data_IF_829857137065
#
_entry.id   IF_829857137065
#
_cell.length_a   1.000
_cell.length_b   1.000
_cell.length_c   1.000
_cell.angle_alpha   90.00
_cell.angle_beta   90.00
_cell.angle_gamma   90.00
#
_symmetry.space_group_name_H-M   'P 1'
#
loop_
_entity.id
_entity.type
_entity.pdbx_description
1 polymer ?
#
# COMPACT_ATOMS: atom_id res chain seq x y z
N UNK A 1 -14.45 -8.40 -5.30
CA UNK A 1 -14.59 -7.22 -5.58
C UNK A 1 -16.33 -6.64 -5.46
N UNK A 2 -16.20 -5.41 -4.77
CA UNK A 2 -17.19 -4.59 -4.59
C UNK A 2 -17.36 -3.12 -5.29
N UNK A 3 -17.15 -3.08 -6.25
CA UNK A 3 -16.96 -2.24 -7.28
C UNK A 3 -18.63 -2.06 -7.24
N UNK A 4 -19.99 -0.74 -7.37
CA UNK A 4 -20.46 -0.85 -8.37
C UNK A 4 -20.55 0.10 -9.53
N UNK A 5 -20.89 -0.40 -10.76
CA UNK A 5 -20.38 -0.27 -11.97
C UNK A 5 -20.41 1.29 -12.65
N UNK A 6 -19.54 2.15 -12.66
CA UNK A 6 -20.14 3.56 -12.82
C UNK A 6 -19.61 3.93 -14.35
N UNK A 7 -20.40 5.23 -15.14
CA UNK A 7 -19.77 5.26 -16.44
C UNK A 7 -18.77 6.39 -16.51
N UNK A 8 -17.65 6.48 -16.94
CA UNK A 8 -16.83 7.35 -17.10
C UNK A 8 -17.48 7.67 -18.53
N UNK A 9 -18.02 9.51 -18.21
CA UNK A 9 -18.74 10.20 -19.37
C UNK A 9 -17.84 11.04 -20.37
N UNK A 10 -16.78 11.55 -19.40
CA UNK A 10 -15.44 12.32 -19.76
C UNK A 10 -14.48 12.00 -18.91
N UNK A 11 -13.39 11.93 -19.77
CA UNK A 11 -11.83 12.10 -18.83
C UNK A 11 -10.72 12.94 -19.37
N UNK A 12 -10.44 14.26 -19.34
CA UNK A 12 -9.38 15.17 -19.71
C UNK A 12 -7.68 14.60 -18.91
N UNK A 13 -6.95 13.99 -19.72
CA UNK A 13 -5.60 13.83 -19.81
C UNK A 13 -4.75 14.95 -20.24
N UNK A 14 -4.24 15.52 -18.50
CA UNK A 14 -3.44 16.23 -19.04
C UNK A 14 -1.66 15.83 -19.59
N UNK A 15 -1.15 16.38 -20.51
CA UNK A 15 0.21 15.86 -20.69
C UNK A 15 1.29 16.29 -20.29
N UNK A 16 1.79 15.67 -19.40
CA UNK A 16 2.56 16.78 -18.47
C UNK A 16 3.78 16.69 -19.01
N UNK A 17 4.83 17.70 -19.06
CA UNK A 17 6.36 17.18 -19.10
C UNK A 17 7.04 16.35 -18.84
N UNK A 18 7.77 15.79 -19.10
CA UNK A 18 8.90 14.37 -18.87
C UNK A 18 9.65 15.36 -17.95
N UNK A 19 9.60 15.70 -15.96
CA UNK A 19 10.58 16.30 -15.76
C UNK A 19 11.74 15.31 -15.30
N UNK A 20 12.42 16.01 -14.84
CA UNK A 20 13.94 15.01 -13.88
C UNK A 20 13.65 14.78 -12.67
N UNK A 21 13.59 13.55 -12.03
CA UNK A 21 13.25 13.58 -10.60
C UNK A 21 14.35 13.16 -9.48
N UNK A 22 14.97 13.57 -8.94
CA UNK A 22 15.55 12.81 -7.80
C UNK A 22 15.20 12.14 -7.30
N UNK A 23 15.47 10.96 -7.04
CA UNK A 23 14.77 9.79 -5.65
C UNK A 23 16.35 9.70 -5.26
N UNK A 24 16.01 9.93 -3.94
CA UNK A 24 17.00 9.24 -2.51
C UNK A 24 16.12 8.32 -2.34
N UNK A 25 17.10 7.39 -1.33
CA UNK A 25 17.30 6.04 -1.04
C UNK A 25 17.78 6.39 0.46
N UNK A 26 16.74 6.17 2.05
CA UNK A 26 17.63 6.45 2.72
C UNK A 26 16.87 4.62 3.57
N UNK A 27 17.96 4.01 4.32
CA UNK A 27 17.38 2.79 5.22
C UNK A 27 17.62 3.11 6.55
N UNK A 28 16.12 2.57 6.91
CA UNK A 28 16.23 2.97 8.56
C UNK A 28 15.14 1.87 9.15
N UNK A 29 15.12 1.50 10.77
CA UNK A 29 14.58 0.90 10.67
C UNK A 29 13.17 1.20 11.41
N UNK A 30 12.18 0.20 11.71
CA UNK A 30 10.84 0.78 11.96
C UNK A 30 10.54 1.66 13.20
N UNK A 31 11.49 1.75 14.24
CA UNK A 31 11.20 2.69 15.33
C UNK A 31 11.36 3.84 14.89
N UNK A 32 12.45 4.50 14.41
CA UNK A 32 12.94 5.79 13.86
C UNK A 32 11.32 6.21 12.71
N UNK A 33 10.64 5.29 12.43
CA UNK A 33 9.96 5.63 11.50
C UNK A 33 8.28 5.92 11.91
N UNK A 34 8.19 4.67 13.55
CA UNK A 34 7.16 5.52 14.31
C UNK A 34 7.36 7.04 14.96
N UNK A 35 8.35 6.82 15.19
CA UNK A 35 9.16 8.86 15.65
C UNK A 35 8.97 9.51 14.85
N UNK A 36 9.34 9.38 13.96
CA UNK A 36 8.42 10.64 12.45
C UNK A 36 7.08 10.41 12.50
N UNK A 37 6.98 9.72 12.03
CA UNK A 37 5.03 9.44 11.78
C UNK A 37 4.16 9.87 13.62
N UNK A 38 5.03 10.33 14.51
CA UNK A 38 4.17 10.93 15.60
C UNK A 38 4.37 11.57 16.13
N UNK A 39 5.36 12.30 15.01
CA UNK A 39 5.78 13.62 14.94
C UNK A 39 4.97 14.67 13.88
N UNK A 40 4.40 14.02 13.07
CA UNK A 40 3.25 14.37 11.61
C UNK A 40 2.29 14.14 12.31
N UNK A 41 2.13 12.84 12.88
CA UNK A 41 0.68 13.49 13.49
C UNK A 41 0.43 14.02 14.21
N UNK A 42 1.16 14.50 15.85
CA UNK A 42 1.36 15.63 16.40
C UNK A 42 1.04 16.94 16.06
N UNK A 43 1.74 17.33 14.67
CA UNK A 43 1.95 18.15 13.84
C UNK A 43 0.40 18.74 12.81
N UNK A 44 0.24 17.68 12.78
CA UNK A 44 -1.28 17.63 12.03
C UNK A 44 -2.23 17.94 12.92
N UNK A 45 -2.24 17.02 14.10
CA UNK A 45 -2.96 17.71 14.80
C UNK A 45 -3.39 19.10 15.93
N UNK A 46 -2.28 19.56 15.73
CA UNK A 46 -1.64 20.76 16.22
C UNK A 46 -2.17 21.94 15.24
N UNK A 47 -2.46 21.78 13.99
CA UNK A 47 -2.94 22.60 12.97
C UNK A 47 -4.31 22.07 12.91
N UNK A 48 -5.10 21.02 12.90
CA UNK A 48 -6.37 20.58 13.04
C UNK A 48 -7.16 21.56 14.10
N UNK A 49 -6.35 21.69 15.18
CA UNK A 49 -6.72 22.21 16.49
C UNK A 49 -6.93 23.68 15.91
N UNK A 50 -5.63 24.49 15.53
CA UNK A 50 -5.81 25.97 15.51
C UNK A 50 -6.75 26.11 14.03
N UNK A 51 -6.76 25.57 12.88
CA UNK A 51 -7.48 25.80 11.74
C UNK A 51 -8.78 24.77 11.54
N UNK A 52 -9.71 24.38 12.10
CA UNK A 52 -10.33 23.13 11.65
C UNK A 52 -11.31 23.86 10.43
N UNK A 53 -11.26 24.32 10.07
CA UNK A 53 -11.53 24.57 8.65
C UNK A 53 -10.90 24.37 7.31
N UNK A 54 -9.79 24.62 7.60
CA UNK A 54 -8.91 24.35 6.76
C UNK A 54 -7.91 22.97 6.95
N UNK A 55 -8.16 22.04 7.88
CA UNK A 55 -7.93 20.78 8.32
C UNK A 55 -8.02 19.70 6.72
N UNK A 56 -9.17 19.92 6.28
CA UNK A 56 -9.65 19.14 4.48
C UNK A 56 -8.42 19.55 4.17
N UNK A 57 -7.90 20.79 3.72
CA UNK A 57 -7.15 21.63 2.15
C UNK A 57 -6.20 21.88 2.35
N UNK A 58 -5.65 22.47 3.93
CA UNK A 58 -4.52 22.75 4.26
C UNK A 58 -3.71 21.60 4.50
N UNK A 59 -2.34 22.15 3.50
CA UNK A 59 -1.20 21.04 3.85
C UNK A 59 -0.51 21.47 4.65
N UNK A 60 -0.68 21.30 6.26
CA UNK A 60 0.34 21.90 6.79
C UNK A 60 1.87 21.22 6.96
N UNK A 61 3.23 21.96 7.29
CA UNK A 61 3.98 22.12 7.14
C UNK A 61 4.26 19.90 7.03
N UNK A 62 3.58 19.64 8.41
CA UNK A 62 3.61 18.29 8.44
C UNK A 62 3.46 17.76 7.24
N UNK A 63 2.53 17.89 6.14
CA UNK A 63 2.31 17.10 5.00
C UNK A 63 3.17 17.29 3.91
N UNK A 64 3.87 18.23 4.10
CA UNK A 64 4.74 18.82 3.18
C UNK A 64 5.99 18.16 2.87
N UNK A 65 6.32 17.54 4.74
CA UNK A 65 7.57 16.69 5.05
C UNK A 65 7.08 14.96 4.26
N UNK A 66 5.91 14.89 4.20
CA UNK A 66 5.67 13.65 3.06
C UNK A 66 5.38 13.72 1.76
N UNK A 67 5.21 14.62 1.60
CA UNK A 67 4.95 14.87 0.28
C UNK A 67 6.09 14.48 -1.00
N UNK A 68 5.77 13.21 -1.80
CA UNK A 68 6.40 12.86 -2.44
C UNK A 68 7.77 11.76 -1.64
N UNK A 69 7.23 11.38 -0.93
CA UNK A 69 7.69 10.05 -0.23
C UNK A 69 7.08 8.71 -0.04
N UNK A 70 7.47 7.60 -0.29
CA UNK A 70 7.28 6.74 0.39
C UNK A 70 8.25 5.24 1.07
N UNK A 71 7.67 4.45 1.13
CA UNK A 71 8.36 3.47 2.39
C UNK A 71 8.01 2.11 1.66
N UNK A 72 9.37 1.35 2.03
CA UNK A 72 9.35 -0.47 1.70
C UNK A 72 9.45 -0.43 2.82
N UNK A 73 8.78 -1.46 4.02
CA UNK A 73 8.55 -1.62 5.49
C UNK A 73 8.98 -3.36 5.32
N UNK A 74 10.01 -3.93 5.86
CA UNK A 74 10.54 -5.15 5.54
C UNK A 74 10.49 -5.53 6.74
N UNK A 75 9.42 -6.20 7.32
CA UNK A 75 8.14 -6.36 8.63
C UNK A 75 9.43 -7.12 9.15
N UNK A 76 9.29 -8.80 8.57
CA UNK A 76 10.14 -9.49 9.25
C UNK A 76 11.80 -9.18 9.44
N UNK A 77 12.07 -8.69 9.00
CA UNK A 77 13.56 -7.75 9.20
C UNK A 77 14.08 -6.49 9.69
N UNK A 78 12.60 -6.27 10.42
CA UNK A 78 12.84 -5.04 11.15
C UNK A 78 13.34 -4.01 10.53
N UNK A 79 13.30 -4.17 8.90
CA UNK A 79 14.19 -2.71 7.94
C UNK A 79 12.67 -1.90 7.64
N UNK A 80 13.44 -0.85 7.16
CA UNK A 80 12.61 0.33 6.37
C UNK A 80 13.58 1.14 5.36
N UNK A 81 12.72 0.83 4.00
CA UNK A 81 13.45 1.59 2.74
C UNK A 81 12.49 2.70 2.48
N UNK A 82 12.93 3.89 2.75
CA UNK A 82 12.17 4.85 2.62
C UNK A 82 13.08 5.55 0.99
N UNK A 83 12.36 5.88 0.33
CA UNK A 83 12.50 6.56 -0.96
C UNK A 83 11.13 8.34 -1.09
N UNK A 84 12.12 9.32 -1.34
CA UNK A 84 12.02 10.65 -1.27
C UNK A 84 12.39 11.21 -2.73
N UNK A 85 11.20 11.67 -3.51
CA UNK A 85 10.82 12.14 -4.79
C UNK A 85 11.18 13.60 -4.79
N UNK A 86 11.80 13.84 -5.50
CA UNK A 86 11.80 16.08 -5.94
C UNK A 86 12.23 16.43 -7.55
N UNK A 87 11.24 16.51 -7.59
CA UNK A 87 11.08 17.24 -8.92
C UNK A 87 11.93 18.16 -9.59
N UNK A 88 12.77 18.30 -10.09
CA UNK A 88 13.70 19.61 -10.56
C UNK A 88 12.99 20.39 -11.62
N UNK A 89 12.42 21.02 -11.50
CA UNK A 89 11.25 22.27 -12.48
C UNK A 89 12.98 23.15 -13.51
N UNK A 90 14.00 23.21 -12.70
CA UNK A 90 14.68 24.07 -13.32
C UNK A 90 15.57 23.70 -14.43
N UNK A 91 15.54 22.56 -14.72
CA UNK A 91 16.40 22.06 -15.65
C UNK A 91 15.57 22.80 -17.06
N UNK A 92 15.39 23.52 -17.64
CA UNK A 92 14.88 23.78 -18.61
C UNK A 92 16.14 24.14 -20.35
N UNK A 93 17.18 23.15 -19.18
CA UNK A 93 18.08 22.86 -20.66
C UNK A 93 18.12 21.39 -20.06
N UNK A 94 17.95 20.78 -20.57
CA UNK A 94 17.64 19.45 -20.48
C UNK A 94 19.48 18.72 -21.13
N UNK A 95 20.10 20.07 -22.00
CA UNK A 95 20.92 19.41 -22.84
C UNK A 95 22.32 20.11 -22.27
N UNK A 96 21.80 21.04 -20.87
CA UNK A 96 23.13 21.58 -20.12
C UNK A 96 23.50 20.97 -19.20
N UNK A 97 22.23 19.79 -18.60
CA UNK A 97 22.68 18.97 -17.27
C UNK A 97 23.65 18.17 -18.27
N UNK A 98 25.10 18.29 -18.39
CA UNK A 98 26.40 18.27 -18.83
C UNK A 98 26.64 16.40 -18.68
N UNK A 99 26.13 15.79 -19.51
CA UNK A 99 26.24 13.89 -19.78
C UNK A 99 26.18 13.42 -18.15
N UNK A 100 25.51 14.38 -17.26
CA UNK A 100 25.17 13.36 -16.21
C UNK A 100 24.33 12.24 -16.70
N UNK A 101 23.75 12.28 -17.57
CA UNK A 101 24.23 10.70 -18.14
C UNK A 101 25.19 9.85 -17.86
N UNK A 102 24.83 9.38 -16.50
CA UNK A 102 25.44 7.85 -16.19
C UNK A 102 26.91 8.23 -15.13
N UNK A 103 26.36 8.69 -14.01
CA UNK A 103 27.00 7.98 -12.76
C UNK A 103 25.96 6.42 -12.75
N UNK A 104 25.11 6.33 -13.37
CA UNK A 104 24.14 5.01 -13.65
C UNK A 104 25.66 3.83 -14.40
N UNK A 105 26.42 4.64 -14.98
CA UNK A 105 27.49 4.01 -15.59
C UNK A 105 28.37 3.24 -15.20
N UNK A 106 28.92 3.27 -14.01
CA UNK A 106 29.84 2.35 -13.13
C UNK A 106 28.82 1.17 -12.21
N UNK A 107 27.97 1.20 -12.29
CA UNK A 107 26.76 0.10 -11.56
C UNK A 107 26.39 -0.41 -13.46
N UNK A 108 27.09 -1.04 -14.09
CA UNK A 108 26.37 -1.69 -15.53
C UNK A 108 25.70 -3.21 -14.73
N UNK A 109 23.90 -2.27 -14.69
CA UNK A 109 22.94 -3.48 -15.55
C UNK A 109 21.87 -2.20 -15.33
N UNK A 110 21.35 -1.26 -16.58
CA UNK A 110 20.31 -1.61 -16.89
C UNK A 110 19.49 -2.84 -16.70
N UNK A 111 18.89 -3.54 -16.01
CA UNK A 111 18.28 -4.95 -15.48
C UNK A 111 17.43 -4.57 -16.71
N UNK A 112 17.94 -5.05 -17.49
CA UNK A 112 17.12 -5.59 -19.10
C UNK A 112 16.89 -7.50 -18.98
N UNK A 113 17.71 -7.81 -18.56
CA UNK A 113 17.12 -9.41 -18.38
C UNK A 113 17.27 -10.04 -17.01
N UNK A 114 16.77 -11.19 -16.64
CA UNK A 114 17.09 -11.80 -15.07
C UNK A 114 18.61 -11.80 -15.19
N UNK A 115 19.16 -12.14 -16.38
CA UNK A 115 20.80 -12.57 -15.67
C UNK A 115 21.55 -11.06 -15.16
N UNK A 116 21.02 -9.91 -16.23
CA UNK A 116 21.72 -8.54 -15.32
C UNK A 116 21.50 -8.31 -14.22
N UNK A 117 19.91 -9.00 -13.52
CA UNK A 117 19.50 -8.80 -12.40
C UNK A 117 20.12 -9.24 -11.38
N UNK A 118 20.46 -10.86 -11.38
CA UNK A 118 21.02 -12.01 -10.51
C UNK A 118 22.70 -11.26 -10.39
N UNK A 119 23.27 -10.75 -11.68
CA UNK A 119 24.89 -9.81 -11.07
C UNK A 119 24.27 -9.21 -10.25
N UNK A 120 23.59 -8.05 -10.56
CA UNK A 120 23.20 -6.90 -9.55
C UNK A 120 23.05 -7.76 -8.05
N UNK A 121 22.02 -8.49 -8.09
CA UNK A 121 21.82 -9.25 -6.54
C UNK A 121 23.51 -9.79 -6.29
N UNK A 122 23.49 -10.45 -6.73
CA UNK A 122 25.18 -11.10 -6.13
C UNK A 122 26.62 -10.15 -5.92
N UNK A 123 26.68 -8.60 -6.77
CA UNK A 123 27.07 -7.92 -6.43
C UNK A 123 26.83 -7.06 -4.76
N UNK A 124 25.83 -6.88 -4.78
CA UNK A 124 25.02 -6.44 -3.57
C UNK A 124 25.53 -7.47 -2.24
N UNK A 125 25.01 -8.68 -2.56
CA UNK A 125 24.72 -9.97 -1.34
C UNK A 125 26.68 -10.18 -1.16
N UNK A 126 28.10 -9.79 -1.95
CA UNK A 126 28.81 -10.01 -1.51
C UNK A 126 29.37 -8.47 -0.49
N UNK A 127 28.67 -7.53 -0.47
CA UNK A 127 28.76 -6.69 0.21
C UNK A 127 27.88 -6.71 1.49
N UNK A 128 27.27 -7.66 1.60
CA UNK A 128 25.20 -7.18 2.80
C UNK A 128 25.85 -8.61 3.61
N UNK A 129 26.15 -9.65 3.19
CA UNK A 129 25.46 -11.01 4.23
C UNK A 129 27.21 -11.34 4.60
N UNK A 130 26.84 -12.58 5.77
CA UNK A 130 27.47 -13.05 6.51
C UNK A 130 26.58 -14.59 7.44
N UNK A 131 26.10 -15.05 6.60
CA UNK A 131 25.86 -16.43 6.75
C UNK A 131 24.99 -17.42 5.10
N UNK A 132 25.43 -18.59 5.74
CA UNK A 132 25.38 -19.46 4.82
C UNK A 132 23.88 -19.68 4.40
N UNK A 133 22.97 -19.88 5.23
CA UNK A 133 21.60 -19.72 4.86
C UNK A 133 21.48 -18.64 3.76
N UNK A 134 21.86 -17.28 3.83
CA UNK A 134 21.42 -16.07 2.98
C UNK A 134 22.66 -16.64 1.59
N UNK A 135 23.28 -17.14 1.21
CA UNK A 135 24.05 -18.09 0.09
C UNK A 135 23.18 -18.64 -0.78
N UNK A 136 22.92 -19.34 0.39
CA UNK A 136 21.89 -20.47 -0.27
C UNK A 136 20.22 -20.38 -0.98
N UNK A 137 19.93 -19.21 -0.17
CA UNK A 137 18.79 -18.11 -0.79
C UNK A 137 19.21 -17.64 -2.21
N UNK A 138 20.17 -17.22 -2.00
CA UNK A 138 20.37 -16.09 -3.45
C UNK A 138 20.63 -17.35 -4.53
N UNK A 139 21.39 -18.40 -4.17
CA UNK A 139 21.68 -19.69 -5.29
C UNK A 139 20.29 -20.18 -5.67
N UNK A 140 19.77 -20.28 -4.55
CA UNK A 140 18.14 -21.31 -5.23
C UNK A 140 17.69 -19.96 -5.84
N UNK A 141 17.45 -18.83 -5.74
CA UNK A 141 16.60 -17.58 -6.73
C UNK A 141 17.44 -17.35 -7.93
N UNK A 142 19.03 -17.80 -8.17
CA UNK A 142 19.74 -17.87 -9.15
C UNK A 142 19.13 -18.90 -10.50
N UNK A 143 18.57 -20.46 -9.45
CA UNK A 143 18.09 -21.67 -10.12
C UNK A 143 17.36 -21.39 -10.95
N UNK A 144 15.88 -20.76 -9.62
CA UNK A 144 14.47 -20.72 -10.54
C UNK A 144 14.78 -19.34 -11.49
N UNK A 145 15.69 -18.76 -11.06
CA UNK A 145 15.51 -17.39 -12.71
C UNK A 145 16.03 -17.73 -13.43
N UNK A 146 16.65 -19.01 -13.53
CA UNK A 146 16.73 -19.68 -14.88
C UNK A 146 16.57 -20.49 -15.37
N UNK A 147 15.57 -21.85 -14.57
CA UNK A 147 14.27 -22.75 -14.70
C UNK A 147 13.08 -21.58 -15.94
N UNK A 148 13.38 -20.69 -15.17
CA UNK A 148 11.67 -20.14 -15.24
C UNK A 148 12.38 -19.36 -17.34
N UNK A 149 13.50 -19.64 -17.64
CA UNK A 149 13.52 -19.35 -19.64
C UNK A 149 13.04 -20.53 -20.21
N UNK A 150 12.37 -21.27 -19.91
CA UNK A 150 11.86 -22.76 -20.17
C UNK A 150 10.08 -22.32 -20.28
N UNK A 151 9.52 -22.89 -21.49
CA UNK A 151 7.83 -21.98 -21.93
C UNK A 151 7.06 -22.62 -21.04
N UNK A 152 7.15 -23.53 -19.92
CA UNK A 152 6.03 -23.68 -19.38
C UNK A 152 5.79 -22.71 -18.12
N UNK A 153 4.69 -22.71 -18.10
CA UNK A 153 3.79 -21.71 -16.78
C UNK A 153 3.54 -22.61 -15.79
N UNK A 154 3.32 -23.83 -15.39
CA UNK A 154 2.65 -24.31 -14.22
C UNK A 154 3.08 -24.62 -13.10
N UNK A 155 4.60 -24.86 -13.15
CA UNK A 155 5.12 -25.77 -11.84
C UNK A 155 5.71 -24.34 -10.52
N UNK A 156 5.94 -23.04 -11.49
CA UNK A 156 6.21 -22.20 -10.38
C UNK A 156 5.60 -21.39 -9.11
N UNK A 157 4.10 -21.39 -9.65
CA UNK A 157 3.11 -21.16 -8.72
C UNK A 157 3.43 -21.67 -7.28
N UNK A 158 3.28 -22.83 -7.29
CA UNK A 158 3.18 -23.90 -6.07
C UNK A 158 4.61 -23.65 -5.39
N UNK A 159 5.56 -23.53 -5.83
CA UNK A 159 6.78 -23.06 -5.22
C UNK A 159 7.63 -22.21 -4.44
N UNK A 160 7.02 -21.09 -4.54
CA UNK A 160 7.42 -20.00 -3.55
C UNK A 160 6.83 -20.25 -2.53
N UNK A 161 5.26 -20.79 -1.84
CA UNK A 161 4.67 -20.40 -0.55
C UNK A 161 5.25 -21.52 0.11
N UNK A 162 5.41 -22.83 -0.55
CA UNK A 162 5.99 -23.76 0.55
C UNK A 162 8.05 -23.03 0.34
N UNK A 163 8.81 -22.85 0.09
CA UNK A 163 9.82 -22.10 -0.13
C UNK A 163 9.89 -21.18 0.83
N UNK A 164 8.86 -20.00 1.17
CA UNK A 164 8.57 -19.20 1.94
C UNK A 164 8.66 -20.08 3.45
N UNK A 165 7.92 -21.01 3.56
CA UNK A 165 7.79 -21.79 4.87
C UNK A 165 9.26 -22.29 4.96
N UNK A 166 9.97 -23.23 4.12
CA UNK A 166 11.36 -23.64 4.82
C UNK A 166 11.97 -22.74 4.73
N UNK A 167 12.63 -21.28 4.50
CA UNK A 167 13.67 -19.90 4.48
C UNK A 167 13.16 -19.30 5.91
N UNK A 168 11.42 -19.47 6.12
CA UNK A 168 11.34 -18.58 6.71
C UNK A 168 11.18 -17.03 6.71
N UNK A 169 9.80 -16.39 7.50
CA UNK A 169 9.66 -14.75 6.71
C UNK A 169 10.77 -13.80 6.86
N UNK A 170 11.78 -14.02 7.58
CA UNK A 170 13.21 -13.22 7.75
C UNK A 170 14.11 -13.11 6.93
N UNK A 171 14.33 -14.81 5.86
CA UNK A 171 15.10 -14.90 5.43
C UNK A 171 14.60 -14.22 3.76
N UNK A 172 13.51 -14.62 3.57
CA UNK A 172 12.40 -14.19 2.34
C UNK A 172 12.52 -12.65 2.16
N UNK A 173 12.00 -11.69 3.25
CA UNK A 173 12.03 -10.09 3.67
C UNK A 173 13.56 -9.81 3.26
N UNK A 174 14.66 -10.33 3.92
CA UNK A 174 15.64 -9.54 3.74
C UNK A 174 16.24 -10.16 2.29
N UNK A 175 15.89 -10.76 1.56
CA UNK A 175 15.82 -11.12 -0.29
C UNK A 175 15.05 -10.13 -0.90
N UNK A 176 14.04 -10.18 -0.38
CA UNK A 176 13.54 -8.39 -0.73
C UNK A 176 13.86 -7.12 -0.65
N UNK A 177 14.74 -7.29 0.49
CA UNK A 177 15.21 -5.96 0.69
C UNK A 177 16.13 -6.12 -0.35
N UNK A 178 16.98 -7.09 -0.11
CA UNK A 178 18.43 -6.90 -1.31
C UNK A 178 17.87 -6.28 -2.77
N UNK A 179 16.98 -7.25 -3.45
CA UNK A 179 16.28 -6.79 -4.46
C UNK A 179 15.37 -5.46 -4.34
N UNK A 180 14.94 -4.81 -3.64
CA UNK A 180 14.23 -3.36 -3.51
C UNK A 180 15.38 -2.56 -3.46
N UNK A 181 16.77 -2.64 -3.12
CA UNK A 181 17.82 -1.73 -2.88
C UNK A 181 18.50 -1.86 -4.68
N UNK A 182 18.62 -2.90 -5.17
CA UNK A 182 18.61 -3.11 -6.68
C UNK A 182 17.82 -2.26 -7.73
N UNK A 183 16.54 -2.27 -7.11
CA UNK A 183 15.33 -2.22 -8.36
C UNK A 183 15.14 -0.80 -8.16
N UNK A 184 15.43 -0.12 -6.94
CA UNK A 184 14.98 1.45 -6.67
C UNK A 184 16.34 1.83 -6.16
N UNK A 185 17.47 2.27 -6.87
CA UNK A 185 18.58 3.10 -6.30
C UNK A 185 18.16 4.48 -6.47
N UNK A 186 19.32 5.51 -5.83
CA UNK A 186 19.15 6.59 -5.76
C UNK A 186 19.91 7.02 -6.74
N UNK A 187 19.23 8.41 -7.33
CA UNK A 187 20.00 9.07 -8.70
C UNK A 187 19.16 10.28 -9.45
N UNK A 188 19.47 10.51 -10.43
CA UNK A 188 18.43 11.69 -11.42
C UNK A 188 17.85 10.78 -12.20
N UNK A 189 16.09 10.72 -12.65
CA UNK A 189 16.08 10.02 -13.59
C UNK A 189 14.98 10.40 -14.09
N UNK A 190 14.51 10.02 -15.54
CA UNK A 190 13.41 11.16 -16.12
C UNK A 190 12.13 10.35 -15.02
N UNK A 191 11.18 11.23 -15.13
CA UNK A 191 9.92 10.91 -13.91
C UNK A 191 9.23 9.59 -13.99
N UNK A 192 9.30 9.08 -15.46
CA UNK A 192 8.21 7.77 -15.55
C UNK A 192 9.22 6.79 -15.10
N UNK A 193 10.61 7.18 -14.74
CA UNK A 193 11.68 5.74 -14.80
C UNK A 193 11.76 6.44 -12.96
N UNK A 194 11.63 7.08 -12.24
CA UNK A 194 11.84 7.33 -11.07
C UNK A 194 11.24 7.32 -10.23
N UNK A 195 9.88 7.12 -10.13
CA UNK A 195 8.88 6.44 -9.65
C UNK A 195 8.86 5.19 -9.34
N UNK A 196 8.36 4.63 -8.30
CA UNK A 196 8.23 2.90 -8.31
C UNK A 196 7.24 2.27 -9.30
N UNK A 197 8.25 1.68 -10.04
CA UNK A 197 7.28 1.02 -11.34
C UNK A 197 7.29 -0.31 -11.27
N UNK A 198 6.50 -1.27 -11.87
CA UNK A 198 7.06 -2.89 -11.78
C UNK A 198 7.37 -2.22 -13.57
N UNK A 199 8.75 -2.36 -14.01
CA UNK A 199 9.28 -3.15 -15.02
C UNK A 199 9.23 -3.89 -15.78
N UNK A 200 9.47 -4.43 -17.03
CA UNK A 200 8.88 -5.74 -17.44
C UNK A 200 9.55 -6.70 -17.06
N UNK A 201 10.77 -6.78 -16.52
CA UNK A 201 10.98 -8.07 -15.44
C UNK A 201 10.61 -8.68 -14.11
N UNK A 202 10.39 -7.42 -13.48
CA UNK A 202 8.74 -7.27 -12.19
C UNK A 202 7.66 -8.00 -12.47
N UNK A 203 7.12 -7.32 -13.82
CA UNK A 203 5.72 -7.96 -14.38
C UNK A 203 6.53 -9.32 -14.79
N UNK A 204 7.04 -10.02 -15.44
CA UNK A 204 7.24 -11.19 -15.89
C UNK A 204 7.45 -12.22 -14.19
N UNK A 205 8.19 -11.77 -13.25
CA UNK A 205 8.48 -12.27 -11.83
C UNK A 205 7.17 -12.21 -11.25
N UNK A 206 6.47 -11.15 -11.39
CA UNK A 206 5.33 -11.37 -10.88
C UNK A 206 4.33 -11.71 -10.91
N UNK A 207 4.03 -11.56 -12.57
CA UNK A 207 3.19 -12.84 -13.43
C UNK A 207 2.69 -14.12 -12.65
N UNK A 208 4.35 -15.24 -12.21
CA UNK A 208 4.39 -16.21 -11.88
C UNK A 208 4.77 -16.05 -10.23
N UNK A 209 4.50 -15.13 -9.40
CA UNK A 209 4.64 -15.12 -7.83
C UNK A 209 3.44 -14.68 -7.75
N UNK A 210 2.32 -14.05 -8.28
CA UNK A 210 1.30 -13.21 -8.12
C UNK A 210 0.01 -14.00 -7.66
N UNK A 211 0.16 -15.18 -6.73
CA UNK A 211 -0.94 -15.70 -5.47
C UNK A 211 -0.85 -14.89 -4.97
N UNK A 212 -1.61 -13.95 -4.52
CA UNK A 212 -1.65 -13.45 -3.04
C UNK A 212 -2.72 -12.27 -3.30
N UNK A 213 -3.80 -12.03 -1.77
CA UNK A 213 -4.59 -11.18 -1.97
C UNK A 213 -3.71 -10.05 -1.31
N UNK A 214 -4.05 -9.18 -2.48
CA UNK A 214 -3.30 -7.30 -1.93
C UNK A 214 -4.60 -6.68 -1.22
N UNK A 215 -3.95 -6.15 -0.22
CA UNK A 215 -4.82 -5.57 1.18
C UNK A 215 -4.39 -4.24 1.00
N UNK A 216 -5.62 -2.86 1.24
CA UNK A 216 -4.85 -1.83 1.14
C UNK A 216 -5.79 -1.10 2.18
N UNK A 217 -4.86 -0.69 3.46
CA UNK A 217 -6.00 0.48 4.74
C UNK A 217 -5.28 1.94 4.34
N UNK A 218 -6.43 2.61 4.21
CA UNK A 218 -5.79 4.00 4.49
C UNK A 218 -6.42 4.56 5.96
N UNK A 219 -4.93 5.05 6.50
CA UNK A 219 -5.29 5.26 7.98
C UNK A 219 -5.26 6.66 8.33
N UNK A 220 -6.52 7.48 8.74
CA UNK A 220 -6.36 8.62 9.14
C UNK A 220 -4.75 9.11 9.79
N UNK A 221 -4.85 10.67 8.74
CA UNK A 221 -3.25 11.16 9.97
C UNK A 221 -3.47 11.05 11.15
N UNK A 222 -4.68 12.07 11.53
CA UNK A 222 -4.44 12.47 13.18
C UNK A 222 -4.25 10.89 14.20
N UNK A 223 -4.42 9.95 13.30
CA UNK A 223 -4.25 8.25 13.91
C UNK A 223 -3.03 7.86 14.25
N UNK A 224 -2.42 8.16 13.10
CA UNK A 224 -1.19 7.00 12.12
C UNK A 224 -0.11 6.85 13.03
N UNK A 225 0.27 7.44 13.48
CA UNK A 225 1.48 7.36 14.50
C UNK A 225 1.11 6.46 15.94
N UNK A 226 0.04 6.82 15.73
CA UNK A 226 -0.51 6.14 17.23
C UNK A 226 -0.34 4.53 16.44
N UNK A 227 -1.46 4.17 15.86
CA UNK A 227 -1.50 3.15 14.97
C UNK A 227 -0.36 2.62 14.87
N UNK A 228 1.25 3.24 14.25
CA UNK A 228 2.46 2.44 13.98
C UNK A 228 2.63 2.27 15.42
N UNK A 229 3.20 2.67 16.13
CA UNK A 229 3.18 2.80 17.38
C UNK A 229 2.47 1.29 18.19
N UNK A 230 1.59 1.14 17.91
CA UNK A 230 0.60 -0.02 18.46
C UNK A 230 1.18 -0.92 17.88
N UNK A 231 1.33 -1.24 15.95
CA UNK A 231 2.36 -1.81 15.03
C UNK A 231 3.06 -2.73 15.18
N UNK A 232 3.56 -2.13 15.63
CA UNK A 232 5.33 -2.03 16.25
C UNK A 232 5.68 -3.15 17.21
N UNK A 233 4.83 -2.79 17.98
CA UNK A 233 4.94 -3.55 19.36
C UNK A 233 3.93 -4.99 19.06
N UNK A 234 3.21 -4.86 18.39
CA UNK A 234 2.59 -6.24 17.73
C UNK A 234 3.71 -6.89 17.09
N UNK A 235 4.18 -6.31 16.05
CA UNK A 235 5.21 -6.94 15.01
C UNK A 235 6.65 -7.06 15.80
N UNK A 236 7.13 -6.97 16.54
CA UNK A 236 8.17 -7.23 17.53
C UNK A 236 7.91 -7.09 19.15
N UNK A 237 7.48 -8.29 19.52
CA UNK A 237 7.09 -8.01 20.61
C UNK A 237 8.47 -8.75 21.89
N UNK A 238 8.60 -8.56 22.63
CA UNK A 238 9.68 -8.78 23.87
C UNK A 238 10.05 -10.57 23.33
N UNK A 239 11.35 -10.41 23.54
CA UNK A 239 12.47 -11.95 23.30
C UNK A 239 11.49 -13.33 24.28
N UNK A 240 10.91 -13.95 23.65
CA UNK A 240 10.34 -15.11 24.04
C UNK A 240 9.07 -14.97 24.19
N UNK A 241 8.62 -14.17 23.34
CA UNK A 241 6.48 -13.97 23.24
C UNK A 241 6.64 -15.59 22.35
N UNK A 242 5.35 -15.83 22.88
CA UNK A 242 4.80 -16.95 22.00
C UNK A 242 4.93 -16.94 20.56
N UNK A 243 4.86 -17.87 19.76
CA UNK A 243 5.31 -17.73 18.53
C UNK A 243 3.73 -17.07 17.17
N UNK A 244 2.38 -17.70 17.94
CA UNK A 244 1.18 -16.87 17.61
C UNK A 244 1.59 -15.65 18.22
N UNK A 245 1.88 -14.71 18.49
CA UNK A 245 1.93 -13.36 18.81
C UNK A 245 3.29 -12.77 18.14
N UNK A 246 4.13 -13.61 18.04
CA UNK A 246 5.01 -12.98 16.25
C UNK A 246 4.58 -12.44 15.33
N UNK A 247 3.51 -11.62 15.05
CA UNK A 247 2.90 -11.53 13.50
C UNK A 247 3.56 -10.92 12.77
N UNK A 248 4.81 -10.47 12.84
CA UNK A 248 5.89 -10.44 11.70
C UNK A 248 5.87 -11.30 10.85
N UNK A 249 5.61 -12.36 11.35
CA UNK A 249 5.94 -13.92 10.57
C UNK A 249 5.17 -13.46 9.68
N UNK A 250 3.69 -13.49 9.43
CA UNK A 250 2.67 -13.20 8.38
C UNK A 250 3.01 -12.53 7.20
N UNK A 251 4.08 -11.80 7.13
CA UNK A 251 4.38 -10.75 6.32
C UNK A 251 5.93 -10.86 5.32
N UNK A 252 5.88 -11.75 5.13
CA UNK A 252 7.30 -12.49 3.97
C UNK A 252 7.77 -11.28 3.15
N UNK A 253 6.88 -10.58 2.64
CA UNK A 253 7.74 -9.47 1.73
C UNK A 253 6.96 -8.15 2.00
N UNK A 254 7.70 -6.99 1.64
CA UNK A 254 7.72 -5.62 2.26
C UNK A 254 6.45 -5.04 1.83
N UNK A 255 5.44 -4.29 3.13
CA UNK A 255 4.56 -3.01 3.11
C UNK A 255 4.86 -2.43 2.41
N UNK A 256 3.86 -1.55 1.48
CA UNK A 256 4.31 -0.32 0.72
C UNK A 256 3.36 0.71 1.53
N UNK A 257 4.04 1.43 2.08
CA UNK A 257 3.71 3.08 2.90
C UNK A 257 3.24 4.25 2.32
N UNK A 258 2.34 5.11 2.06
CA UNK A 258 2.22 5.80 1.29
C UNK A 258 1.66 7.08 1.35
N UNK A 259 1.41 8.46 1.39
CA UNK A 259 0.71 9.44 2.13
C UNK A 259 0.21 10.14 0.79
N UNK A 260 -1.39 10.47 0.70
CA UNK A 260 -2.42 10.89 0.43
C UNK A 260 -3.06 12.02 0.81
N UNK A 261 -3.03 12.81 0.02
CA UNK A 261 -3.85 13.70 0.92
C UNK A 261 -5.41 13.57 0.96
N UNK A 262 -6.39 14.42 1.28
CA UNK A 262 -7.52 14.61 1.54
C UNK A 262 -8.29 14.49 0.23
N UNK A 263 -9.08 13.86 -0.36
CA UNK A 263 -10.46 13.97 -1.80
C UNK A 263 -11.49 14.12 -0.79
N UNK A 264 -12.47 14.95 -2.02
CA UNK A 264 -13.91 15.07 -1.74
C UNK A 264 -14.62 14.66 -2.27
N UNK A 265 -14.02 13.22 -2.62
CA UNK A 265 -14.80 12.26 -3.72
C UNK A 265 -15.84 11.40 -2.31
N UNK A 266 -16.96 11.18 -2.27
CA UNK A 266 -18.10 10.99 -2.02
C UNK A 266 -17.44 9.31 -0.90
N UNK A 267 -16.50 8.44 -1.81
CA UNK A 267 -16.22 7.34 -1.11
C UNK A 267 -14.94 6.92 -1.60
N UNK A 268 -14.04 8.31 -1.87
CA UNK A 268 -12.91 8.04 -1.70
C UNK A 268 -12.10 7.65 -0.12
N UNK A 269 -11.41 6.50 -0.02
CA UNK A 269 -10.77 6.11 1.66
C UNK A 269 -10.29 7.57 2.01
N UNK A 270 -9.80 8.55 1.49
CA UNK A 270 -9.49 9.85 2.20
C UNK A 270 -10.17 11.11 1.80
N UNK A 271 -11.43 10.78 1.93
CA UNK A 271 -12.52 11.64 2.50
C UNK A 271 -12.75 11.91 3.90
N UNK A 272 -12.42 13.26 3.46
CA UNK A 272 -12.38 14.24 5.31
C UNK A 272 -10.85 14.76 5.54
N UNK A 273 -9.70 13.87 5.26
CA UNK A 273 -8.74 13.97 5.83
C UNK A 273 -7.81 13.37 5.11
N UNK A 274 -6.57 13.84 4.89
CA UNK A 274 -5.49 13.23 4.43
C UNK A 274 -5.22 11.59 5.21
N UNK A 275 -4.28 10.84 4.55
CA UNK A 275 -4.48 9.79 5.00
C UNK A 275 -2.87 8.51 4.44
N UNK A 276 -2.34 7.75 5.64
CA UNK A 276 -1.58 6.53 5.42
C UNK A 276 -2.10 5.52 4.42
N UNK A 277 -1.40 5.18 3.05
CA UNK A 277 -2.25 3.97 2.70
C UNK A 277 -0.72 3.01 3.48
N UNK A 278 -1.55 1.94 3.89
CA UNK A 278 -0.55 0.68 4.02
C UNK A 278 -1.02 -0.01 3.18
N UNK A 279 -0.50 -0.65 1.80
CA UNK A 279 -0.75 -1.67 1.24
C UNK A 279 0.32 -3.01 1.99
N UNK A 280 -0.03 -4.17 1.99
CA UNK A 280 0.28 -5.49 2.91
C UNK A 280 -0.31 -6.69 1.65
N UNK A 281 0.39 -7.59 1.79
CA UNK A 281 -0.15 -8.86 0.80
C UNK A 281 0.00 -10.05 1.45
N UNK A 282 -1.69 -10.66 1.64
CA UNK A 282 -1.53 -12.53 1.83
C UNK A 282 -0.90 -13.67 1.06
N UNK A 283 0.45 -13.50 0.79
CA UNK A 283 1.18 -14.67 0.15
C UNK A 283 0.66 -15.80 0.74
N UNK A 284 0.42 -15.88 2.05
CA UNK A 284 0.45 -17.32 2.91
C UNK A 284 -0.67 -18.28 2.69
N UNK A 285 -1.78 -17.38 2.92
CA UNK A 285 -3.36 -18.41 2.48
C UNK A 285 -3.14 -19.00 0.89
N UNK A 286 -2.77 -18.30 -0.12
CA UNK A 286 -2.62 -18.99 -1.50
C UNK A 286 -0.99 -19.77 -1.40
N UNK A 287 -0.33 -19.70 -0.27
CA UNK A 287 1.04 -21.11 -0.15
C UNK A 287 0.39 -22.57 -0.52
N UNK A 288 0.59 -23.30 -1.44
CA UNK A 288 0.99 -25.67 -1.16
C UNK A 288 0.25 -25.38 0.32
N UNK A 289 0.77 -24.56 0.99
CA UNK A 289 0.37 -24.72 2.91
C UNK A 289 -1.26 -24.42 3.08
N UNK A 290 -1.40 -23.42 2.63
CA UNK A 290 -3.08 -22.73 2.76
C UNK A 290 -3.84 -23.44 1.87
N UNK A 291 -3.44 -23.83 0.80
CA UNK A 291 -4.68 -24.66 -0.09
C UNK A 291 -4.69 -25.82 0.54
N UNK A 292 -3.65 -26.78 0.55
CA UNK A 292 -3.87 -27.99 0.94
C UNK A 292 -4.50 -28.34 2.75
N UNK A 293 -4.76 -27.47 3.05
CA UNK A 293 -4.83 -27.89 4.71
C UNK A 293 -6.07 -26.81 4.93
N UNK A 294 -6.54 -26.15 4.59
CA UNK A 294 -7.48 -25.07 4.50
C UNK A 294 -7.39 -23.34 5.70
N UNK A 295 -5.75 -23.26 5.87
CA UNK A 295 -5.28 -22.58 6.65
C UNK A 295 -5.00 -21.12 5.97
N UNK A 296 -5.93 -20.49 7.28
CA UNK A 296 -5.96 -19.12 6.57
C UNK A 296 -4.75 -18.35 7.19
N UNK A 297 -3.88 -17.39 7.07
CA UNK A 297 -2.89 -16.59 7.65
C UNK A 297 -3.98 -15.44 8.23
N UNK A 298 -3.34 -16.50 9.84
CA UNK A 298 -4.01 -15.96 11.29
C UNK A 298 -3.18 -14.93 11.75
N UNK A 299 -1.64 -14.47 11.35
CA UNK A 299 -0.84 -13.31 11.76
C UNK A 299 -1.53 -12.36 10.79
N UNK A 300 -1.54 -12.52 9.94
CA UNK A 300 -2.53 -11.48 8.76
C UNK A 300 -3.65 -11.06 9.39
N UNK A 301 -4.72 -11.59 9.37
CA UNK A 301 -5.85 -11.37 9.64
C UNK A 301 -5.94 -10.93 11.26
N UNK A 302 -5.16 -11.26 12.05
CA UNK A 302 -5.05 -10.47 13.20
C UNK A 302 -4.70 -8.83 13.04
N UNK A 303 -3.32 -8.62 11.90
CA UNK A 303 -2.76 -7.57 11.79
C UNK A 303 -4.05 -6.45 11.01
N UNK A 304 -4.77 -6.98 10.57
CA UNK A 304 -6.32 -6.54 9.73
C UNK A 304 -7.23 -6.19 10.54
N UNK A 305 -7.57 -6.86 11.66
CA UNK A 305 -8.45 -6.60 12.58
C UNK A 305 -8.09 -5.23 13.55
N UNK A 306 -6.40 -5.17 14.16
CA UNK A 306 -5.92 -3.82 14.39
C UNK A 306 -5.99 -2.76 13.61
N UNK A 307 -5.44 -2.85 12.29
CA UNK A 307 -5.59 -1.90 11.23
C UNK A 307 -7.31 -1.22 11.12
N UNK A 308 -8.20 -2.33 11.06
CA UNK A 308 -9.40 -1.99 11.62
C UNK A 308 -10.40 -1.34 12.50
N UNK A 309 -9.48 -1.38 13.83
CA UNK A 309 -9.62 -1.35 14.91
C UNK A 309 -9.93 0.06 15.69
N UNK A 310 -9.92 0.55 16.94
CA UNK A 310 -10.13 2.12 17.40
C UNK A 310 -9.08 2.53 17.34
N UNK A 311 -8.02 2.08 17.36
CA UNK A 311 -6.44 2.76 17.43
C UNK A 311 -6.33 3.41 16.06
N UNK A 312 -6.20 2.40 15.03
CA UNK A 312 -6.04 2.71 13.74
C UNK A 312 -7.27 3.07 12.44
N UNK A 313 -8.19 2.45 12.56
CA UNK A 313 -9.65 3.27 12.53
C UNK A 313 -9.11 3.38 11.04
N UNK A 314 -9.02 2.49 9.54
CA UNK A 314 -8.39 2.34 8.61
C UNK A 314 -9.43 1.76 7.95
N UNK A 315 -9.57 2.78 6.56
CA UNK A 315 -10.42 2.43 6.05
C UNK A 315 -9.81 1.35 5.10
N UNK A 316 -10.91 0.18 3.83
CA UNK A 316 -10.85 -0.51 3.17
C UNK A 316 -10.58 0.15 1.75
N UNK A 317 -9.40 -0.17 0.86
CA UNK A 317 -9.87 0.51 -0.01
C UNK A 317 -10.52 -0.94 -1.26
N UNK A 318 -11.53 0.48 -1.98
CA UNK A 318 -12.71 -0.36 -2.64
C UNK A 318 -11.61 -1.17 -4.11
N UNK A 319 -10.91 -0.79 -4.24
CA UNK A 319 -10.14 -1.80 -5.22
C UNK A 319 -9.76 -3.00 -5.05
N UNK A 320 -8.92 -3.44 -3.90
CA UNK A 320 -8.26 -4.25 -3.31
C UNK A 320 -9.07 -5.53 -2.43
N UNK A 321 -9.08 -6.45 -2.09
CA UNK A 321 -8.95 -7.69 -1.14
C UNK A 321 -9.40 -7.19 -0.18
N UNK A 322 -10.04 -8.27 0.83
CA UNK A 322 -10.25 -7.92 1.92
C UNK A 322 -12.08 -8.15 2.54
N UNK A 323 -12.83 -7.40 1.55
CA UNK A 323 -13.88 -7.15 1.43
C UNK A 323 -15.49 -8.53 1.63
N UNK A 324 -14.51 -9.82 1.34
CA UNK A 324 -15.43 -10.41 1.45
C UNK A 324 -15.73 -10.69 3.26
N UNK A 325 -13.95 -10.71 3.80
CA UNK A 325 -13.93 -10.94 5.02
C UNK A 325 -14.53 -9.92 6.13
N UNK A 326 -14.43 -8.79 5.26
CA UNK A 326 -14.66 -7.24 6.24
C UNK A 326 -15.96 -6.34 6.28
N UNK A 327 -16.69 -7.13 4.99
CA UNK A 327 -18.19 -6.44 4.36
C UNK A 327 -18.97 -6.56 5.51
N UNK A 328 -19.25 -7.21 6.59
CA UNK A 328 -20.14 -7.76 7.42
C UNK A 328 -20.13 -6.60 8.51
N UNK A 329 -18.62 -6.51 8.94
CA UNK A 329 -18.00 -5.44 9.89
C UNK A 329 -18.08 -3.78 9.10
N UNK A 330 -18.54 -3.82 8.22
CA UNK A 330 -18.87 -2.34 7.23
C UNK A 330 -19.77 -1.92 7.74
N UNK A 331 -19.87 -0.18 8.12
CA UNK A 331 -20.38 0.66 8.36
C UNK A 331 -20.22 2.14 7.61
N UNK A 332 -20.97 2.02 6.28
CA UNK A 332 -21.10 3.26 5.79
C UNK A 332 -20.77 4.71 6.05
N UNK A 333 -21.66 4.90 6.80
CA UNK A 333 -22.62 5.83 7.68
C UNK A 333 -21.30 6.08 8.61
N UNK A 334 -20.84 5.14 9.78
CA UNK A 334 -19.70 4.84 10.53
C UNK A 334 -18.56 5.93 9.67
N UNK A 335 -18.18 4.79 8.82
CA UNK A 335 -17.12 5.03 7.46
C UNK A 335 -16.74 6.31 7.05
N UNK A 336 -17.93 6.62 6.57
CA UNK A 336 -17.94 8.12 5.59
C UNK A 336 -19.30 8.88 6.04
N UNK A 337 -19.05 9.82 7.35
CA UNK A 337 -20.59 10.16 7.83
C UNK A 337 -21.19 11.54 6.87
N UNK A 338 -19.91 12.64 6.57
CA UNK A 338 -20.54 13.33 5.76
C UNK A 338 -21.27 13.00 4.48
N UNK A 339 -20.68 11.80 4.00
CA UNK A 339 -20.94 11.43 2.20
C UNK A 339 -21.53 10.18 2.32
N UNK A 340 -21.45 9.77 2.92
CA UNK A 340 -22.65 8.09 2.64
C UNK A 340 -23.94 8.04 1.81
N UNK A 341 -24.38 8.86 2.64
CA UNK A 341 -26.05 9.44 2.37
C UNK A 341 -26.28 9.95 1.47
N UNK A 342 -25.15 11.09 1.08
CA UNK A 342 -25.33 11.24 -0.42
C UNK A 342 -24.77 10.59 -1.33
N UNK A 343 -24.08 9.64 -1.43
CA UNK A 343 -23.90 9.12 -2.12
C UNK A 343 -24.67 7.80 -2.28
N UNK A 344 -25.69 7.62 -1.59
CA UNK A 344 -26.67 6.96 -1.31
C UNK A 344 -28.31 7.77 -2.18
N UNK A 345 -28.04 9.15 -2.00
CA UNK A 345 -29.17 9.30 -3.05
C UNK A 345 -28.67 9.60 -4.33
N UNK A 346 -27.33 10.33 -4.38
CA UNK A 346 -27.18 9.74 -5.77
C UNK A 346 -27.13 8.57 -6.67
N UNK A 347 -27.10 7.56 -5.77
CA UNK A 347 -27.04 5.78 -6.38
C UNK A 347 -28.63 6.07 -7.14
N UNK A 348 -29.57 6.11 -5.75
CA UNK A 348 -31.63 6.03 -6.42
C UNK A 348 -31.73 7.06 -7.54
N UNK A 349 -31.06 8.54 -7.92
CA UNK A 349 -30.96 9.43 -8.64
C UNK A 349 -30.38 8.80 -9.85
N UNK A 350 -29.49 8.30 -9.92
CA UNK A 350 -28.67 8.03 -11.27
C UNK A 350 -28.98 6.64 -11.62
N UNK A 351 -29.64 5.44 -10.74
CA UNK A 351 -29.65 3.86 -11.07
C UNK A 351 -30.59 3.47 -10.45
N UNK A 352 -32.08 4.54 -10.37
CA UNK A 352 -33.30 4.02 -9.66
C UNK A 352 -34.18 2.51 -9.82
N UNK A 353 -33.14 1.76 -11.37
CA UNK A 353 -33.46 0.26 -11.65
C UNK A 353 -32.66 -0.85 -10.61
N UNK A 354 -31.08 -0.10 -10.34
CA UNK A 354 -30.56 -1.16 -9.62
C UNK A 354 -29.55 -1.92 -10.70
N UNK A 355 -29.57 -1.30 -11.86
CA UNK A 355 -28.76 -1.60 -12.88
C UNK A 355 -27.09 -1.76 -12.40
N UNK A 356 -26.72 -0.97 -11.50
CA UNK A 356 -25.29 -1.16 -11.89
C UNK A 356 -25.08 -1.62 -10.16
N UNK A 357 -26.06 -2.46 -9.25
CA UNK A 357 -25.85 -2.86 -8.19
C UNK A 357 -24.83 -4.34 -8.20
N UNK A 358 -23.72 -3.97 -7.15
CA UNK A 358 -22.63 -5.27 -7.26
C UNK A 358 -23.04 -6.19 -6.78
N UNK A 359 -22.66 -7.65 -6.32
CA UNK A 359 -22.52 -8.71 -6.00
C UNK A 359 -22.16 -8.16 -4.00
N UNK A 360 -21.74 -7.34 -3.63
CA UNK A 360 -21.85 -6.81 -2.42
C UNK A 360 -22.81 -6.60 -1.57
N UNK A 361 -22.69 -6.51 -0.63
CA UNK A 361 -24.25 -6.32 0.30
C UNK A 361 -24.09 -4.83 1.01
N UNK A 362 -22.36 -4.34 0.83
CA UNK A 362 -22.34 -3.23 1.72
C UNK A 362 -22.79 -1.84 0.88
N UNK A 363 -23.03 -1.99 -0.02
CA UNK A 363 -24.30 -0.64 -1.01
C UNK A 363 -25.65 -0.66 -0.05
N UNK A 364 -25.41 -0.58 0.71
CA UNK A 364 -27.11 -0.66 1.47
C UNK A 364 -27.22 0.65 2.39
N UNK A 365 -28.11 1.70 2.28
CA UNK A 365 -28.49 2.49 2.74
C UNK A 365 -29.84 2.24 3.51
N UNK A 366 -30.17 0.77 4.21
CA UNK A 366 -31.07 0.55 5.11
C UNK A 366 -31.48 1.99 6.02
N UNK A 367 -32.24 2.12 6.29
CA UNK A 367 -33.23 3.24 6.78
C UNK A 367 -32.73 4.81 6.50
N UNK A 368 -32.30 4.61 5.14
CA UNK A 368 -32.35 5.96 4.46
C UNK A 368 -33.85 6.14 3.77
N UNK A 369 -34.90 7.15 4.06
CA UNK A 369 -35.82 7.55 3.53
C UNK A 369 -35.68 8.68 2.04
N UNK A 370 -35.32 7.61 0.97
CA UNK A 370 -35.14 8.55 0.05
C UNK A 370 -35.83 9.58 -0.59
N UNK A 371 -37.27 9.32 0.16
CA UNK A 371 -38.12 10.33 -0.50
C UNK A 371 -38.45 11.66 0.48
N UNK A 372 -37.90 11.69 1.41
CA UNK A 372 -38.05 12.77 2.46
C UNK A 372 -36.79 13.25 2.71
N UNK A 373 -35.39 12.32 1.95
CA UNK A 373 -34.56 12.94 2.72
C UNK A 373 -33.57 12.95 1.79
N UNK A 374 -33.71 12.86 0.62
CA UNK A 374 -32.61 12.87 -0.61
C UNK A 374 -33.50 14.47 -1.59
N UNK A 375 -32.51 14.95 -2.21
CA UNK A 375 -32.67 16.09 -2.94
C UNK A 375 -32.50 16.31 -4.53
N UNK A 376 -32.84 16.20 -5.42
CA UNK A 376 -31.87 15.49 -6.43
C UNK A 376 -31.22 16.31 -6.96
N UNK A 377 -30.09 15.85 -7.41
CA UNK A 377 -28.77 17.44 -8.08
C UNK A 377 -27.92 17.35 -6.63
N UNK A 378 -28.70 17.40 -5.13
CA UNK A 378 -28.01 18.03 -3.92
C UNK A 378 -27.70 17.03 -3.09
N UNK A 379 -28.45 15.68 -3.30
CA UNK A 379 -28.18 14.47 -2.71
C UNK A 379 -28.88 14.62 -1.26
N UNK A 380 -28.19 13.73 -0.14
CA UNK A 380 -28.69 14.23 1.57
C UNK A 380 -28.77 15.10 1.98
N UNK A 381 -30.63 15.63 2.33
CA UNK A 381 -30.49 17.07 3.09
C UNK A 381 -30.57 16.74 4.89
N UNK A 382 -29.79 17.32 5.75
CA UNK A 382 -29.64 16.74 6.93
C UNK A 382 -31.04 17.88 7.33
N UNK A 383 -31.46 17.09 8.06
CA UNK A 383 -32.99 17.85 9.24
C UNK A 383 -32.95 16.75 10.13
N UNK A 384 -33.97 17.29 11.79
CA UNK A 384 -34.35 16.88 12.76
C UNK A 384 -34.85 15.44 11.89
N UNK A 385 -35.46 15.31 11.06
CA UNK A 385 -36.12 14.29 10.07
C UNK A 385 -35.09 12.84 9.66
N UNK A 386 -34.45 13.64 9.32
CA UNK A 386 -33.10 12.52 8.27
C UNK A 386 -31.92 12.56 8.90
N UNK A 387 -31.93 11.25 8.84
CA UNK A 387 -30.38 10.91 10.24
C UNK A 387 -30.01 10.17 8.84
N UNK A 388 -28.53 10.02 8.95
CA UNK A 388 -27.89 9.15 8.30
C UNK A 388 -27.44 7.89 9.35
N UNK A 389 -28.09 7.24 9.53
CA UNK A 389 -27.40 6.27 10.68
C UNK A 389 -26.44 5.40 10.05
N UNK A 390 -25.53 5.10 10.99
CA UNK A 390 -24.83 3.74 11.52
C UNK A 390 -26.17 2.22 11.21
N UNK A 391 -26.01 1.18 10.74
CA UNK A 391 -26.60 0.31 10.47
C UNK A 391 -25.96 -0.11 12.38
N UNK A 392 -26.99 -0.19 12.82
CA UNK A 392 -26.58 -0.85 14.50
C UNK A 392 -26.08 -2.37 14.11
N UNK A 393 -24.27 -1.84 15.01
CA UNK A 393 -23.35 -3.21 15.15
C UNK A 393 -24.15 -4.03 15.74
#
# INVERSE_FOLDING_TARGET
MVGRLGVIIDVTLDIIPNYQVRRKVEHGNTKSFVTDMKKVQNDYNEFVRKDPNDAPHGIPASIAALDERQYFWHIPANSLMQMDFETLYDSTDLRSVPNAVFEYRNSNTVINNAQDFLAAIGRQQAQSFNSASQEELVQELRESLVETNSDEPAMIDIYVGDRMRRIGANNFSAVYNLVDQVLFPAGIFPAREAYINQNRVMYGMHRRMQIYDQYEVAIPLHKAGDCFEHLEALMFPEPGAPLDDQLAQGFPIPALIRFVKSEDFFLSPTQGEPRVYLNIEDYYTHSEAGENTGRTNTWFYRVMQELRGDICQGRLHWGKAGWNEHASSFDGAAEYPETWCHFGCFVKELDPENKFQGVSHVWRWDGLDYDRCCEPGEGFVSSPNCVCRALGA
#
